data_IF_654582771669
#
_entry.id   IF_654582771669
#
_cell.length_a   1.000
_cell.length_b   1.000
_cell.length_c   1.000
_cell.angle_alpha   90.00
_cell.angle_beta   90.00
_cell.angle_gamma   90.00
#
_symmetry.space_group_name_H-M   'P 1'
#
loop_
_entity.id
_entity.type
_entity.pdbx_description
1 polymer ?
#
# COMPACT_ATOMS: atom_id res chain seq x y z
N UNK A 1 -32.82 -7.45 -29.06
CA UNK A 1 -33.56 -7.28 -27.94
C UNK A 1 -33.08 -7.37 -26.99
N UNK A 2 -32.34 -5.75 -26.20
CA UNK A 2 -31.23 -6.00 -25.17
C UNK A 2 -32.21 -6.02 -24.02
N UNK A 3 -32.10 -6.79 -23.39
CA UNK A 3 -33.05 -6.30 -22.15
C UNK A 3 -32.40 -5.42 -20.92
N UNK A 4 -33.13 -4.85 -20.69
CA UNK A 4 -32.27 -3.77 -20.03
C UNK A 4 -32.11 -4.57 -18.54
N UNK A 5 -30.73 -4.63 -18.03
CA UNK A 5 -29.90 -5.01 -17.00
C UNK A 5 -30.57 -5.16 -16.00
N UNK A 6 -31.41 -3.29 -16.11
CA UNK A 6 -31.94 -3.35 -14.87
C UNK A 6 -33.31 -4.68 -14.39
N UNK A 7 -33.33 -4.55 -15.55
CA UNK A 7 -34.47 -6.24 -14.68
C UNK A 7 -34.53 -7.64 -15.04
N UNK A 8 -33.00 -7.48 -14.70
CA UNK A 8 -32.36 -9.24 -14.27
C UNK A 8 -32.52 -9.09 -12.70
N UNK A 9 -32.59 -9.92 -12.06
CA UNK A 9 -32.65 -10.97 -11.08
C UNK A 9 -31.06 -10.04 -10.30
N UNK A 10 -30.96 -9.86 -8.80
CA UNK A 10 -29.89 -9.34 -8.65
C UNK A 10 -28.47 -10.19 -8.62
N UNK A 11 -28.17 -11.66 -8.75
CA UNK A 11 -27.53 -12.14 -8.79
C UNK A 11 -27.11 -12.07 -10.16
N UNK A 12 -27.99 -12.12 -11.61
CA UNK A 12 -27.57 -11.77 -12.89
C UNK A 12 -26.88 -10.36 -12.74
N UNK A 13 -27.30 -9.88 -12.30
CA UNK A 13 -26.54 -8.11 -12.12
C UNK A 13 -25.30 -8.27 -12.08
N UNK A 14 -25.06 -8.90 -10.72
CA UNK A 14 -23.93 -8.86 -10.32
C UNK A 14 -22.77 -9.36 -11.07
N UNK A 15 -23.15 -10.81 -11.38
CA UNK A 15 -21.96 -11.71 -12.32
C UNK A 15 -21.84 -11.06 -13.02
N UNK A 16 -22.69 -10.48 -14.37
CA UNK A 16 -22.55 -9.75 -15.73
C UNK A 16 -21.43 -8.23 -15.21
N UNK A 17 -21.54 -7.45 -14.14
CA UNK A 17 -20.90 -6.95 -13.49
C UNK A 17 -19.13 -7.22 -13.53
N UNK A 18 -19.09 -8.50 -12.86
CA UNK A 18 -18.22 -9.31 -12.75
C UNK A 18 -17.18 -9.66 -13.99
N UNK A 19 -18.42 -10.21 -15.04
CA UNK A 19 -18.33 -10.20 -16.07
C UNK A 19 -17.34 -9.31 -17.05
N UNK A 20 -17.44 -8.12 -16.49
CA UNK A 20 -17.22 -6.85 -17.28
C UNK A 20 -16.10 -6.62 -16.21
N UNK A 21 -15.39 -7.04 -15.20
CA UNK A 21 -14.58 -6.51 -14.20
C UNK A 21 -13.39 -7.68 -15.31
N UNK A 22 -13.43 -9.11 -15.53
CA UNK A 22 -12.92 -9.93 -15.98
C UNK A 22 -12.18 -9.66 -17.24
N UNK A 23 -13.41 -9.04 -18.15
CA UNK A 23 -12.38 -8.52 -19.53
C UNK A 23 -12.11 -7.22 -19.11
N UNK A 24 -12.13 -6.55 -18.40
CA UNK A 24 -11.42 -5.08 -18.21
C UNK A 24 -9.79 -5.09 -17.02
N UNK A 25 -10.49 -4.63 -16.26
CA UNK A 25 -9.48 -4.17 -15.04
C UNK A 25 -9.14 -5.53 -14.45
N UNK A 26 -9.51 -6.97 -14.74
CA UNK A 26 -8.52 -8.40 -13.78
C UNK A 26 -8.67 -9.23 -14.96
N UNK A 27 -8.11 -8.76 -15.92
CA UNK A 27 -7.59 -9.45 -16.87
C UNK A 27 -6.38 -10.04 -17.00
N UNK A 28 -5.52 -9.66 -16.00
CA UNK A 28 -3.98 -9.83 -15.93
C UNK A 28 -3.89 -10.96 -14.64
N UNK A 29 -4.75 -10.78 -14.21
CA UNK A 29 -5.02 -12.02 -12.96
C UNK A 29 -5.76 -13.13 -13.08
N UNK A 30 -7.02 -13.41 -14.04
CA UNK A 30 -7.92 -14.53 -13.47
C UNK A 30 -8.50 -15.32 -13.83
N UNK A 31 -8.37 -16.58 -14.47
CA UNK A 31 -8.93 -17.43 -15.37
C UNK A 31 -10.66 -16.95 -15.29
N UNK A 32 -11.15 -17.29 -16.49
CA UNK A 32 -12.73 -17.44 -16.24
C UNK A 32 -13.37 -18.61 -15.92
N UNK A 33 -14.34 -17.95 -15.36
CA UNK A 33 -15.09 -18.66 -14.55
C UNK A 33 -14.03 -18.88 -12.63
N UNK A 34 -13.59 -18.28 -12.17
CA UNK A 34 -12.84 -18.85 -10.89
C UNK A 34 -13.83 -17.89 -9.95
N UNK A 35 -14.72 -17.29 -10.32
CA UNK A 35 -15.23 -16.18 -9.01
C UNK A 35 -16.66 -18.22 -9.07
N UNK A 36 -17.18 -18.51 -9.64
CA UNK A 36 -17.68 -20.17 -8.85
C UNK A 36 -16.98 -21.24 -8.50
N UNK A 37 -15.75 -21.46 -8.40
CA UNK A 37 -14.80 -22.11 -7.57
C UNK A 37 -14.74 -21.54 -6.36
N UNK A 38 -14.43 -19.91 -6.35
CA UNK A 38 -14.61 -18.92 -4.77
C UNK A 38 -15.68 -19.21 -4.54
N UNK A 39 -16.84 -19.26 -5.00
CA UNK A 39 -18.38 -19.44 -4.50
C UNK A 39 -18.65 -20.52 -4.22
N UNK A 40 -17.95 -21.60 -4.55
CA UNK A 40 -18.10 -23.16 -3.77
C UNK A 40 -17.59 -23.18 -2.63
N UNK A 41 -16.76 -22.22 -1.99
CA UNK A 41 -15.88 -22.43 -0.79
C UNK A 41 -17.59 -21.94 0.71
N UNK A 42 -18.61 -21.46 0.26
CA UNK A 42 -19.56 -20.77 0.69
C UNK A 42 -20.29 -22.26 0.90
N UNK A 43 -20.45 -22.97 1.98
CA UNK A 43 -21.43 -24.37 2.31
C UNK A 43 -21.67 -24.20 3.79
N UNK A 44 -22.98 -24.13 3.06
CA UNK A 44 -24.15 -24.37 4.35
C UNK A 44 -25.68 -25.27 4.23
N UNK A 45 -25.46 -26.13 5.41
CA UNK A 45 -26.17 -27.48 5.93
C UNK A 45 -27.94 -26.91 5.10
N UNK A 46 -28.18 -25.65 5.51
CA UNK A 46 -29.39 -25.12 5.23
C UNK A 46 -28.80 -24.07 3.53
N UNK A 47 -30.12 -24.35 2.80
CA UNK A 47 -29.86 -24.00 1.40
C UNK A 47 -30.06 -22.69 0.90
N UNK A 48 -30.70 -22.18 1.67
CA UNK A 48 -31.29 -20.71 1.66
C UNK A 48 -30.41 -19.91 2.24
N UNK A 49 -29.63 -20.35 2.98
CA UNK A 49 -28.72 -19.43 3.88
C UNK A 49 -27.45 -19.43 3.10
N UNK A 50 -27.17 -21.07 2.44
CA UNK A 50 -26.01 -21.05 1.42
C UNK A 50 -26.08 -19.93 0.01
N UNK A 51 -27.31 -19.98 -0.19
CA UNK A 51 -27.87 -18.75 -1.26
C UNK A 51 -27.60 -17.12 -1.22
N UNK A 52 -28.06 -17.16 0.26
CA UNK A 52 -28.14 -15.91 0.99
C UNK A 52 -26.95 -15.55 0.82
N UNK A 53 -25.35 -16.37 1.68
CA UNK A 53 -24.45 -16.26 1.77
C UNK A 53 -23.59 -16.06 0.26
N UNK A 54 -23.93 -16.78 -0.56
CA UNK A 54 -23.20 -16.57 -2.03
C UNK A 54 -23.55 -15.38 -2.37
N UNK A 55 -24.86 -14.85 -2.65
CA UNK A 55 -25.44 -14.05 -3.34
C UNK A 55 -24.48 -12.45 -2.45
N UNK A 56 -24.53 -12.33 -1.25
CA UNK A 56 -23.78 -11.40 -0.45
C UNK A 56 -22.13 -11.33 -0.66
N UNK A 57 -21.73 -12.50 -0.69
CA UNK A 57 -20.42 -12.45 -0.88
C UNK A 57 -20.30 -12.21 -2.71
N UNK A 58 -20.89 -12.55 -3.98
CA UNK A 58 -20.90 -11.75 -5.16
C UNK A 58 -21.24 -10.22 -4.70
N UNK A 59 -21.88 -10.12 -3.96
CA UNK A 59 -22.09 -8.69 -3.83
C UNK A 59 -20.73 -7.87 -3.25
N UNK A 60 -20.08 -8.18 -2.16
CA UNK A 60 -18.50 -7.92 -2.19
C UNK A 60 -17.85 -8.05 -3.13
N UNK A 61 -17.92 -9.10 -3.61
CA UNK A 61 -17.05 -9.00 -5.12
C UNK A 61 -17.15 -8.27 -6.09
N UNK A 62 -18.65 -7.71 -6.77
CA UNK A 62 -18.71 -6.40 -6.90
C UNK A 62 -18.41 -5.24 -6.64
N UNK A 63 -17.92 -5.16 -5.43
CA UNK A 63 -17.00 -3.74 -4.95
C UNK A 63 -16.15 -3.75 -5.08
N UNK A 64 -15.06 -5.37 -5.23
CA UNK A 64 -13.52 -5.41 -4.90
C UNK A 64 -13.26 -4.54 -5.95
N UNK A 65 -11.95 -3.92 -5.18
CA UNK A 65 -10.61 -3.24 -5.92
C UNK A 65 -9.66 -3.93 -6.00
N UNK A 66 -9.13 -3.85 -7.73
CA UNK A 66 -8.29 -4.75 -7.86
C UNK A 66 -7.17 -3.56 -8.64
N UNK A 67 -5.96 -3.30 -8.57
CA UNK A 67 -5.37 -2.88 -9.01
C UNK A 67 -4.32 -3.48 -10.06
N UNK A 68 -4.39 -3.45 -11.39
CA UNK A 68 -2.95 -4.29 -12.20
C UNK A 68 -1.98 -3.90 -12.40
N UNK A 69 -1.61 -4.64 -12.96
CA UNK A 69 -0.07 -4.09 -13.17
C UNK A 69 -0.13 -2.72 -14.43
N UNK A 70 -0.80 -2.53 -15.01
CA UNK A 70 -0.89 -1.15 -15.80
C UNK A 70 -1.26 0.29 -14.75
N UNK A 71 -2.31 -0.33 -13.87
CA UNK A 71 -2.70 0.95 -13.07
C UNK A 71 -1.82 1.19 -11.42
N UNK A 72 -0.89 -0.02 -11.56
CA UNK A 72 0.16 0.32 -10.86
C UNK A 72 1.57 1.37 -10.75
N UNK A 73 1.43 0.96 -12.24
CA UNK A 73 2.66 1.33 -12.58
C UNK A 73 2.11 3.19 -12.88
N UNK A 74 0.88 3.43 -13.37
CA UNK A 74 0.22 5.17 -13.25
C UNK A 74 1.00 5.38 -11.98
N UNK A 75 0.24 4.45 -10.96
CA UNK A 75 0.12 5.16 -9.45
C UNK A 75 1.66 6.01 -8.71
N UNK A 76 2.88 4.73 -9.49
CA UNK A 76 3.95 4.93 -9.24
C UNK A 76 4.46 6.42 -9.97
N UNK A 77 3.91 6.95 -11.02
CA UNK A 77 4.08 8.01 -11.65
C UNK A 77 3.69 9.28 -10.39
N UNK A 78 2.16 8.87 -10.44
CA UNK A 78 1.78 9.59 -8.88
C UNK A 78 2.44 9.93 -8.09
N UNK A 79 3.03 9.03 -7.76
CA UNK A 79 4.08 8.95 -6.18
C UNK A 79 5.10 9.95 -6.64
N UNK A 80 5.60 9.95 -7.38
CA UNK A 80 6.69 10.69 -7.65
C UNK A 80 6.69 12.57 -8.29
N UNK A 81 5.49 12.30 -8.77
CA UNK A 81 4.70 13.97 -9.26
C UNK A 81 4.44 14.34 -8.20
N UNK A 82 3.51 14.08 -7.45
CA UNK A 82 2.81 14.37 -6.91
C UNK A 82 2.80 15.11 -5.76
N UNK A 83 3.57 13.62 -5.17
CA UNK A 83 3.73 13.68 -3.65
C UNK A 83 5.14 14.08 -3.50
N UNK A 84 6.47 14.19 -4.59
CA UNK A 84 7.80 13.88 -3.91
C UNK A 84 7.95 15.41 -5.08
N UNK A 85 7.51 15.57 -6.57
CA UNK A 85 8.52 16.60 -7.63
C UNK A 85 7.29 18.23 -6.97
N UNK A 86 6.02 18.06 -7.00
CA UNK A 86 5.57 18.83 -6.73
C UNK A 86 5.80 19.53 -5.36
N UNK A 87 6.03 19.14 -4.27
CA UNK A 87 6.75 19.51 -2.69
C UNK A 87 7.81 20.28 -3.31
N UNK A 88 8.93 19.52 -3.99
CA UNK A 88 9.78 19.92 -4.03
C UNK A 88 9.90 21.39 -5.21
N UNK A 89 9.22 21.07 -5.92
CA UNK A 89 8.86 22.71 -7.05
C UNK A 89 8.37 23.34 -6.05
N UNK A 90 7.09 23.25 -5.06
CA UNK A 90 6.86 24.57 -4.35
C UNK A 90 7.37 25.75 -4.06
N UNK A 91 8.28 24.43 -2.76
CA UNK A 91 9.18 24.45 -2.03
C UNK A 91 10.52 25.93 -2.88
N UNK A 92 11.02 25.02 -3.91
CA UNK A 92 11.90 26.03 -4.68
C UNK A 92 10.73 27.16 -5.21
N UNK A 93 9.77 27.37 -5.53
CA UNK A 93 9.47 28.72 -5.81
C UNK A 93 9.30 29.37 -4.30
N UNK A 94 8.62 28.98 -3.69
CA UNK A 94 8.76 29.56 -1.82
C UNK A 94 10.36 30.31 -2.07
N UNK A 95 11.26 29.63 -1.79
CA UNK A 95 12.36 30.13 -1.61
C UNK A 95 12.92 30.95 -2.51
N UNK A 96 12.65 31.40 -3.58
CA UNK A 96 12.89 32.21 -4.81
C UNK A 96 11.93 33.12 -5.46
N UNK A 97 11.29 33.95 -4.37
CA UNK A 97 9.99 34.78 -4.74
C UNK A 97 8.71 34.31 -5.31
N UNK A 98 8.00 33.05 -5.20
CA UNK A 98 7.52 32.68 -5.89
C UNK A 98 7.05 32.50 -7.46
N UNK A 99 8.53 32.19 -7.69
CA UNK A 99 8.87 32.30 -9.23
C UNK A 99 7.99 31.47 -9.83
N UNK A 100 7.85 31.88 -11.12
CA UNK A 100 7.16 31.05 -12.12
C UNK A 100 8.18 30.43 -13.10
N UNK A 101 9.40 31.18 -12.66
CA UNK A 101 10.57 30.58 -14.07
C UNK A 101 10.67 29.52 -14.48
N UNK A 102 10.24 28.72 -15.29
CA UNK A 102 10.25 26.96 -15.55
C UNK A 102 11.99 26.85 -15.88
N UNK A 103 12.48 27.76 -16.21
CA UNK A 103 14.50 27.18 -16.56
C UNK A 103 14.56 27.21 -15.13
N UNK A 104 15.11 28.09 -14.22
CA UNK A 104 15.38 28.25 -12.63
C UNK A 104 14.93 27.46 -12.09
N UNK A 105 13.64 26.71 -11.94
CA UNK A 105 12.97 25.83 -11.33
C UNK A 105 13.02 24.55 -11.51
N UNK A 106 13.50 24.30 -12.88
CA UNK A 106 14.01 22.86 -13.66
C UNK A 106 15.67 22.69 -12.92
N UNK A 107 16.42 23.97 -12.82
CA UNK A 107 18.00 24.04 -12.92
C UNK A 107 17.89 23.24 -10.99
N UNK A 108 17.00 24.79 -10.12
CA UNK A 108 17.23 24.07 -8.74
C UNK A 108 16.56 22.56 -8.31
N UNK A 109 15.45 21.91 -9.55
CA UNK A 109 14.93 20.95 -9.15
C UNK A 109 15.98 20.16 -9.22
N UNK A 110 17.09 20.15 -10.52
CA UNK A 110 18.14 19.03 -10.61
C UNK A 110 18.94 18.85 -9.67
N UNK A 111 19.51 20.23 -8.85
CA UNK A 111 19.95 20.06 -7.98
C UNK A 111 19.61 19.40 -6.75
N UNK A 112 18.06 20.03 -6.10
CA UNK A 112 17.28 18.79 -5.21
C UNK A 112 17.06 17.43 -5.58
N UNK A 113 17.07 17.00 -6.88
CA UNK A 113 17.18 15.68 -7.05
C UNK A 113 18.36 15.15 -6.83
N UNK A 114 19.66 15.43 -7.07
CA UNK A 114 21.16 14.98 -6.79
C UNK A 114 21.32 14.70 -5.20
N UNK A 115 20.38 15.57 -4.30
CA UNK A 115 20.24 15.48 -2.89
C UNK A 115 19.24 14.58 -2.13
N UNK A 116 18.63 14.08 -3.47
CA UNK A 116 17.62 12.89 -2.96
C UNK A 116 17.99 11.58 -3.22
N UNK A 117 17.73 10.59 -2.09
CA UNK A 117 17.56 9.01 -2.16
C UNK A 117 16.37 8.42 -2.31
N UNK A 118 16.12 7.35 -2.96
CA UNK A 118 14.85 6.24 -3.11
C UNK A 118 15.07 5.40 -2.73
N UNK A 119 14.31 5.07 -1.56
CA UNK A 119 14.68 3.61 -1.04
C UNK A 119 13.12 2.78 -0.55
N UNK A 120 13.20 1.44 -0.64
CA UNK A 120 12.08 0.97 -0.63
C UNK A 120 11.94 0.27 0.87
N UNK A 121 10.57 0.16 1.55
CA UNK A 121 10.40 -0.18 2.71
C UNK A 121 10.27 -1.45 2.76
N UNK A 122 10.70 -2.00 3.79
CA UNK A 122 10.65 -3.73 3.85
C UNK A 122 11.81 -4.17 3.39
N UNK A 123 11.51 -6.10 3.65
CA UNK A 123 13.10 -7.23 3.36
C UNK A 123 13.01 -6.25 1.31
N UNK A 124 14.16 -7.19 0.88
CA UNK A 124 14.63 -7.52 -0.62
C UNK A 124 13.52 -8.43 -0.95
N UNK A 125 12.73 -9.81 -0.62
CA UNK A 125 11.66 -10.07 -0.54
C UNK A 125 10.42 -9.83 -0.77
N UNK A 126 10.08 -8.46 -0.52
CA UNK A 126 8.73 -7.83 -0.15
C UNK A 126 8.19 -6.64 -1.65
N UNK A 127 7.06 -6.65 -1.21
CA UNK A 127 6.14 -5.10 -2.58
C UNK A 127 7.05 -4.39 -2.42
N UNK A 128 7.30 -3.48 -0.91
CA UNK A 128 8.06 -2.43 -1.08
C UNK A 128 9.42 -2.22 -1.93
N UNK A 129 10.32 -2.96 -1.77
CA UNK A 129 11.60 -3.14 -2.46
C UNK A 129 11.31 -3.19 -3.89
N UNK A 130 10.42 -4.52 -4.44
CA UNK A 130 9.88 -4.77 -6.01
C UNK A 130 9.33 -3.33 -6.70
N UNK A 131 8.59 -2.54 -5.74
CA UNK A 131 8.07 -1.34 -6.74
C UNK A 131 9.15 -0.47 -6.75
N UNK A 132 10.12 -0.49 -6.63
CA UNK A 132 11.21 1.09 -6.83
C UNK A 132 11.52 0.63 -7.87
N UNK A 133 11.82 -0.57 -8.66
CA UNK A 133 12.18 -0.89 -9.73
C UNK A 133 11.66 -0.86 -11.11
N UNK A 134 10.27 -0.67 -10.64
CA UNK A 134 8.84 0.19 -11.77
C UNK A 134 9.21 1.36 -11.54
N UNK A 135 9.26 1.94 -10.33
CA UNK A 135 9.27 3.63 -10.04
C UNK A 135 10.21 4.57 -10.48
N UNK A 136 11.68 3.68 -10.74
CA UNK A 136 13.01 4.12 -11.03
C UNK A 136 12.33 4.21 -12.91
N UNK A 137 11.79 2.80 -13.45
CA UNK A 137 11.72 2.87 -15.13
C UNK A 137 10.45 3.98 -15.45
N UNK A 138 8.95 4.03 -14.95
CA UNK A 138 7.76 4.46 -14.96
C UNK A 138 8.46 6.45 -14.92
N UNK A 139 9.02 7.15 -14.41
CA UNK A 139 9.70 8.24 -14.09
C UNK A 139 11.08 8.51 -14.36
N UNK A 140 11.52 7.46 -15.37
CA UNK A 140 13.05 7.97 -16.30
C UNK A 140 14.27 7.99 -15.68
N UNK A 141 14.35 7.71 -14.06
CA UNK A 141 15.37 8.21 -13.37
C UNK A 141 16.74 7.00 -13.35
N UNK A 142 17.60 8.03 -12.52
CA UNK A 142 18.88 7.31 -12.99
C UNK A 142 19.10 6.51 -11.77
N UNK A 143 19.63 5.29 -11.71
CA UNK A 143 19.86 3.89 -10.85
C UNK A 143 21.00 4.36 -9.83
N UNK A 144 21.67 5.67 -9.94
CA UNK A 144 22.58 6.35 -8.65
C UNK A 144 21.48 6.98 -7.90
N UNK A 145 20.05 7.13 -8.10
CA UNK A 145 19.00 7.96 -7.54
C UNK A 145 18.89 7.00 -6.28
N UNK A 146 18.84 6.07 -6.54
CA UNK A 146 18.36 4.21 -5.38
C UNK A 146 19.49 3.83 -4.72
N UNK A 147 19.05 3.63 -3.61
CA UNK A 147 20.35 2.76 -2.77
C UNK A 147 19.49 1.86 -1.54
N UNK A 148 20.44 1.00 -1.09
CA UNK A 148 19.66 0.05 0.22
C UNK A 148 19.87 1.11 1.12
N UNK A 149 19.24 0.41 1.89
CA UNK A 149 19.09 0.97 3.45
C UNK A 149 20.23 1.04 4.28
N UNK A 150 21.54 0.11 4.16
CA UNK A 150 22.57 -0.18 4.54
C UNK A 150 23.56 0.72 4.11
N UNK A 151 22.94 1.27 2.44
CA UNK A 151 24.76 2.45 1.75
C UNK A 151 23.68 3.77 2.48
N UNK A 152 23.20 3.85 3.30
CA UNK A 152 22.91 5.23 4.26
C UNK A 152 23.64 5.47 4.96
N UNK A 153 24.54 4.45 6.06
CA UNK A 153 25.34 4.55 6.59
C UNK A 153 26.88 4.09 6.11
N UNK A 154 27.99 4.71 6.30
CA UNK A 154 29.28 4.19 6.21
C UNK A 154 30.16 4.20 8.22
N UNK A 155 31.08 3.28 8.09
CA UNK A 155 31.29 3.17 9.70
C UNK A 155 33.04 3.16 9.36
N UNK A 156 33.68 4.54 10.25
CA UNK A 156 34.61 4.70 9.98
C UNK A 156 35.41 3.91 11.72
N UNK A 157 36.65 3.80 11.30
CA UNK A 157 37.24 3.59 12.43
C UNK A 157 38.13 4.49 13.26
N UNK A 158 37.93 5.12 14.16
CA UNK A 158 38.29 6.03 14.94
C UNK A 158 39.39 5.45 15.73
N UNK A 159 40.87 6.10 15.64
CA UNK A 159 41.96 5.73 16.87
C UNK A 159 42.10 6.88 17.41
N UNK A 160 41.68 7.02 18.95
CA UNK A 160 42.14 7.48 19.45
C UNK A 160 43.38 7.62 20.43
N UNK A 161 44.35 8.47 20.35
CA UNK A 161 45.66 7.96 21.51
C UNK A 161 44.99 8.91 22.72
N UNK A 162 44.72 8.25 23.68
CA UNK A 162 44.51 9.27 25.14
C UNK A 162 46.00 9.92 25.98
N UNK A 163 45.42 11.29 26.21
CA UNK A 163 47.03 11.75 26.75
C UNK A 163 47.59 11.03 27.98
N UNK A 164 47.28 9.65 28.27
CA UNK A 164 48.02 9.71 29.00
C UNK A 164 48.93 7.63 28.07
N UNK A 165 48.68 7.77 27.00
CA UNK A 165 49.52 7.07 25.74
C UNK A 165 48.71 5.41 25.33
N UNK A 166 47.28 6.06 26.22
CA UNK A 166 46.34 4.49 26.23
C UNK A 166 45.76 4.80 24.30
N UNK A 167 45.87 3.42 23.28
CA UNK A 167 45.13 3.56 22.76
C UNK A 167 43.32 3.08 22.84
N UNK A 168 42.52 4.04 22.07
CA UNK A 168 41.35 3.44 22.22
C UNK A 168 40.91 3.23 20.77
N UNK A 169 39.84 2.13 20.12
CA UNK A 169 39.61 2.01 19.17
C UNK A 169 38.39 1.71 19.29
N UNK A 170 37.74 2.58 18.11
CA UNK A 170 35.98 2.82 17.79
C UNK A 170 35.46 3.00 16.61
N UNK A 171 34.28 2.08 16.21
CA UNK A 171 33.75 2.70 14.95
C UNK A 171 32.73 3.76 15.46
N UNK A 172 32.93 5.29 14.33
CA UNK A 172 31.65 6.39 14.18
C UNK A 172 31.22 5.88 13.18
N UNK A 173 29.77 5.75 13.38
CA UNK A 173 28.84 5.58 12.36
C UNK A 173 28.23 7.11 11.69
N UNK A 174 28.34 7.34 10.65
CA UNK A 174 28.17 8.39 9.74
C UNK A 174 27.41 8.04 8.60
N UNK A 175 26.58 9.47 7.94
CA UNK A 175 26.23 9.49 6.65
C UNK A 175 27.49 8.97 5.46
N UNK A 176 27.22 8.15 4.43
CA UNK A 176 27.62 7.54 3.61
C UNK A 176 27.97 8.87 2.54
N UNK A 177 27.10 9.58 2.58
CA UNK A 177 27.34 10.86 1.40
C UNK A 177 26.10 11.97 1.80
N UNK A 178 27.16 12.73 2.69
CA UNK A 178 26.88 14.24 3.15
C UNK A 178 26.26 15.11 3.15
N UNK A 179 26.40 15.47 1.55
CA UNK A 179 25.24 15.79 0.06
C UNK A 179 24.57 15.47 0.45
N UNK A 180 23.82 14.28 0.59
CA UNK A 180 22.26 13.40 0.48
C UNK A 180 21.50 14.40 2.04
N UNK A 181 20.54 15.18 1.66
CA UNK A 181 20.07 16.03 2.43
C UNK A 181 18.55 15.45 2.50
N UNK A 182 18.23 14.09 1.62
CA UNK A 182 16.77 13.91 1.56
C UNK A 182 16.36 12.25 1.36
N UNK A 183 16.11 11.98 2.09
CA UNK A 183 15.78 10.55 2.44
C UNK A 183 14.42 10.39 1.74
N UNK A 184 13.71 9.56 0.44
CA UNK A 184 12.17 9.26 0.20
C UNK A 184 11.89 7.50 0.32
N UNK A 185 11.52 7.13 1.21
CA UNK A 185 11.09 6.06 1.38
C UNK A 185 9.68 5.80 0.47
N UNK A 186 9.39 4.56 -0.43
CA UNK A 186 8.52 4.48 -1.00
C UNK A 186 7.77 3.19 -0.87
N UNK A 187 6.42 2.79 -0.59
CA UNK A 187 5.94 1.76 -0.72
C UNK A 187 4.57 1.30 -1.02
N UNK A 188 4.45 -0.01 -1.51
CA UNK A 188 2.93 -0.29 -1.64
C UNK A 188 1.82 -0.06 -1.16
N UNK A 189 2.00 -0.68 0.08
CA UNK A 189 0.40 -0.39 0.90
C UNK A 189 0.66 -0.26 2.24
N UNK A 190 -0.02 1.02 2.99
CA UNK A 190 0.09 0.99 4.56
C UNK A 190 -1.22 0.59 5.51
N UNK A 191 -1.29 -0.18 5.61
CA UNK A 191 -2.36 -0.60 6.35
C UNK A 191 -2.49 0.32 7.88
N UNK A 192 -1.36 -0.11 8.81
CA UNK A 192 -1.66 0.08 10.16
C UNK A 192 -0.44 0.66 10.74
N UNK A 193 0.43 0.98 9.57
CA UNK A 193 1.69 1.53 10.01
C UNK A 193 2.85 0.33 10.93
N UNK A 194 2.62 -0.63 11.20
CA UNK A 194 3.80 -1.33 11.86
C UNK A 194 4.47 -1.44 11.49
N UNK A 195 4.84 -1.78 9.97
CA UNK A 195 6.01 -2.08 9.50
C UNK A 195 7.18 -0.96 9.42
N UNK A 196 6.42 0.55 8.97
CA UNK A 196 7.32 1.72 9.07
C UNK A 196 7.65 1.95 10.06
N UNK A 197 6.94 1.77 11.35
CA UNK A 197 7.66 2.35 12.44
C UNK A 197 8.78 1.57 13.00
N UNK A 198 8.78 -0.06 12.57
CA UNK A 198 9.83 -0.86 12.82
C UNK A 198 10.85 -0.30 11.77
N UNK A 199 10.87 0.49 10.94
CA UNK A 199 11.57 1.07 9.60
C UNK A 199 12.43 2.20 10.50
N UNK A 200 11.42 3.10 10.80
CA UNK A 200 11.41 4.21 11.44
C UNK A 200 12.60 4.43 12.66
N UNK A 201 12.49 3.10 13.35
CA UNK A 201 13.51 3.19 14.40
C UNK A 201 15.11 2.50 14.43
N UNK A 202 14.94 2.24 12.80
CA UNK A 202 16.07 1.60 12.58
C UNK A 202 16.74 2.04 12.19
N UNK A 203 16.39 3.04 10.73
CA UNK A 203 16.82 3.82 10.10
C UNK A 203 16.72 5.54 10.02
N UNK A 204 15.47 6.20 10.16
CA UNK A 204 14.96 7.19 10.21
C UNK A 204 15.66 7.42 11.06
N UNK A 205 15.52 7.23 12.50
CA UNK A 205 16.01 7.92 13.57
C UNK A 205 17.72 8.43 13.73
N UNK A 206 18.28 6.88 12.97
CA UNK A 206 19.98 7.17 12.79
C UNK A 206 20.01 8.59 12.03
N UNK A 207 19.18 8.45 10.64
CA UNK A 207 19.48 9.39 10.15
C UNK A 207 19.44 11.04 10.67
N UNK A 208 18.13 11.02 11.45
CA UNK A 208 18.16 11.92 11.91
C UNK A 208 18.81 12.56 13.47
N UNK A 209 19.62 11.36 14.11
CA UNK A 209 20.71 12.05 15.32
C UNK A 209 21.47 12.49 14.74
N UNK A 210 22.09 11.40 12.93
CA UNK A 210 23.42 11.98 12.63
C UNK A 210 23.42 13.23 11.67
N UNK A 211 22.00 13.87 11.52
CA UNK A 211 21.75 14.75 10.68
C UNK A 211 20.39 15.23 10.70
N UNK A 212 19.83 15.74 11.83
CA UNK A 212 18.61 16.81 12.20
C UNK A 212 18.13 17.53 11.04
N UNK A 213 18.60 17.90 10.17
CA UNK A 213 18.14 18.88 9.14
C UNK A 213 17.87 17.78 7.94
N UNK A 214 18.04 16.32 7.51
CA UNK A 214 17.99 15.67 6.36
C UNK A 214 16.00 15.95 6.72
N UNK A 215 15.71 15.78 5.49
CA UNK A 215 14.27 15.44 5.18
C UNK A 215 13.91 13.83 4.70
N UNK A 216 12.72 13.68 5.44
CA UNK A 216 12.71 12.00 5.26
C UNK A 216 11.48 12.10 5.18
N UNK A 217 11.12 11.64 3.80
CA UNK A 217 9.50 11.10 3.59
C UNK A 217 9.37 9.69 3.61
N UNK A 218 7.96 9.74 3.81
CA UNK A 218 7.11 8.11 3.35
C UNK A 218 5.95 8.33 2.53
N UNK A 219 6.13 7.65 1.31
CA UNK A 219 5.16 7.72 -0.23
C UNK A 219 4.44 6.76 -0.03
N UNK A 220 3.59 6.08 -0.23
CA UNK A 220 3.00 4.86 -0.53
C UNK A 220 2.04 5.27 -1.93
N UNK A 221 1.70 4.32 -2.28
CA UNK A 221 0.55 3.59 -3.33
C UNK A 221 -1.20 4.39 -2.53
N UNK A 222 -1.57 3.07 -1.36
CA UNK A 222 -2.07 3.29 -0.65
C UNK A 222 -2.19 2.93 0.73
N UNK A 223 -2.80 3.88 1.54
CA UNK A 223 -2.63 3.89 3.21
C UNK A 223 -4.19 3.87 3.46
N UNK A 224 -4.26 3.74 4.59
CA UNK A 224 -5.59 4.04 5.76
C UNK A 224 -5.37 5.54 6.04
N UNK A 225 -6.25 6.05 6.59
CA UNK A 225 -5.99 6.93 7.08
C UNK A 225 -5.04 7.09 8.66
N UNK A 226 -5.96 5.55 9.53
CA UNK A 226 -5.06 5.34 10.67
C UNK A 226 -3.98 4.87 10.72
N UNK A 227 -3.53 4.49 9.72
CA UNK A 227 -2.07 3.98 9.75
C UNK A 227 -1.25 4.84 8.85
N UNK A 228 -1.60 5.82 8.50
CA UNK A 228 -1.24 7.15 7.96
C UNK A 228 -0.95 8.19 9.11
N UNK A 229 -1.80 8.48 10.08
CA UNK A 229 -1.77 9.56 11.16
C UNK A 229 -0.94 8.86 12.48
N UNK A 230 -1.03 7.04 12.36
CA UNK A 230 0.03 6.70 13.36
C UNK A 230 1.31 7.00 12.90
N UNK A 231 1.69 6.67 11.60
CA UNK A 231 3.00 6.91 11.52
C UNK A 231 3.40 8.52 11.54
N UNK A 232 2.47 8.96 11.56
CA UNK A 232 2.77 10.95 11.24
C UNK A 232 2.62 11.19 12.99
N UNK A 233 2.50 10.36 13.68
CA UNK A 233 2.53 10.77 15.27
C UNK A 233 3.88 10.03 15.89
N UNK A 234 3.84 8.78 15.89
CA UNK A 234 4.64 7.92 16.47
C UNK A 234 6.09 7.95 15.99
N UNK A 235 6.65 7.99 14.51
CA UNK A 235 7.82 8.44 14.00
C UNK A 235 8.52 9.67 13.65
N UNK A 236 9.80 9.30 13.39
CA UNK A 236 10.38 10.59 12.71
C UNK A 236 10.58 11.24 11.33
N UNK A 237 9.03 11.00 10.65
CA UNK A 237 8.73 10.83 9.04
C UNK A 237 8.45 12.25 9.10
N UNK A 238 9.08 13.17 8.18
CA UNK A 238 8.79 14.83 8.09
C UNK A 238 7.53 15.05 7.46
N UNK A 239 7.40 13.95 6.24
CA UNK A 239 6.43 13.72 5.74
C UNK A 239 5.94 12.16 5.20
N UNK A 240 4.40 12.38 5.49
CA UNK A 240 3.79 10.92 5.05
C UNK A 240 2.83 10.99 4.23
N UNK A 241 2.51 10.85 3.21
CA UNK A 241 1.13 10.48 2.47
C UNK A 241 1.54 9.24 0.93
N UNK A 242 0.24 9.00 1.02
CA UNK A 242 -0.46 7.99 0.09
C UNK A 242 -1.23 8.97 -1.03
N UNK A 243 -0.93 7.64 -2.15
CA UNK A 243 -1.64 8.59 -4.10
C UNK A 243 -2.91 8.30 -3.42
N UNK A 244 -3.88 7.22 -2.91
CA UNK A 244 -4.94 6.72 -2.62
C UNK A 244 -4.79 6.80 -0.98
N UNK A 245 -5.65 7.64 -0.32
CA UNK A 245 -5.99 6.86 0.68
C UNK A 245 -7.38 6.17 1.44
N UNK A 246 -7.54 5.78 2.03
CA UNK A 246 -8.37 4.31 2.39
C UNK A 246 -9.09 5.56 3.33
N UNK A 247 -10.00 5.93 3.64
CA UNK A 247 -10.74 6.73 5.32
C UNK A 247 -11.70 5.25 5.91
N UNK A 248 -12.54 5.71 6.88
CA UNK A 248 -13.10 4.57 7.34
C UNK A 248 -14.36 4.06 6.49
N UNK A 249 -14.55 4.35 5.42
CA UNK A 249 -15.70 4.68 4.95
C UNK A 249 -15.27 3.12 3.64
N UNK A 250 -14.07 2.57 3.35
CA UNK A 250 -13.67 1.83 2.83
C UNK A 250 -13.33 0.44 3.61
N UNK A 251 -13.83 0.81 5.09
CA UNK A 251 -14.01 -0.85 5.46
C UNK A 251 -15.54 -1.31 5.44
N UNK A 252 -15.10 -2.49 5.30
CA UNK A 252 -16.64 -3.39 4.52
C UNK A 252 -17.95 -3.05 5.61
N UNK A 253 -17.14 -3.59 6.72
CA UNK A 253 -18.48 -3.31 7.63
C UNK A 253 -18.40 -2.20 9.18
N UNK A 254 -18.03 -1.46 8.42
CA UNK A 254 -18.22 0.12 9.73
C UNK A 254 -19.64 0.70 9.55
N UNK A 255 -19.97 1.71 10.45
CA UNK A 255 -20.69 2.36 10.43
C UNK A 255 -20.86 3.14 9.30
N UNK A 256 -19.89 3.77 8.78
CA UNK A 256 -19.45 4.41 7.41
C UNK A 256 -19.44 3.64 6.21
N UNK A 257 -19.21 2.52 6.03
CA UNK A 257 -19.12 1.82 5.11
C UNK A 257 -20.11 2.84 3.88
N UNK A 258 -19.37 2.59 2.87
CA UNK A 258 -19.57 3.16 0.99
C UNK A 258 -20.10 2.33 0.41
N UNK A 259 -19.89 0.89 0.88
CA UNK A 259 -20.78 -0.21 0.18
C UNK A 259 -21.91 -0.18 0.69
N UNK A 260 -22.90 0.17 1.51
CA UNK A 260 -23.59 -0.05 2.11
C UNK A 260 -24.82 1.19 2.23
N UNK A 261 -24.26 2.51 1.61
CA UNK A 261 -24.32 3.84 2.11
C UNK A 261 -25.75 4.39 1.26
N UNK A 262 -25.55 3.40 -0.07
CA UNK A 262 -26.83 3.44 -0.99
C UNK A 262 -27.11 2.42 -1.54
N UNK A 263 -27.65 1.13 -0.01
CA UNK A 263 -27.60 -0.23 -0.44
C UNK A 263 -29.70 -0.24 -0.80
N UNK A 264 -29.31 -0.09 -2.38
CA UNK A 264 -30.61 -0.25 -3.20
C UNK A 264 -31.27 -1.78 -2.84
N UNK A 265 -30.58 -2.39 -2.35
CA UNK A 265 -30.70 -4.34 -2.68
C UNK A 265 -31.35 -4.29 -1.20
N UNK A 266 -32.60 -5.00 -1.37
CA UNK A 266 -33.30 -5.64 -0.15
C UNK A 266 -32.52 -6.87 0.23
N UNK A 267 -32.04 -7.43 -0.45
CA UNK A 267 -31.51 -8.67 -0.53
C UNK A 267 -30.19 -8.62 0.42
N UNK A 268 -29.25 -7.86 0.09
CA UNK A 268 -28.19 -7.73 1.09
C UNK A 268 -28.32 -6.95 2.25
N UNK A 269 -27.62 -8.02 2.90
CA UNK A 269 -27.87 -7.41 4.31
C UNK A 269 -26.14 -7.31 5.01
N UNK A 270 -25.90 -5.99 5.75
CA UNK A 270 -24.81 -5.76 5.80
C UNK A 270 -24.38 -6.73 7.39
N UNK A 271 -25.43 -6.98 8.66
CA UNK A 271 -24.87 -7.74 9.74
C UNK A 271 -24.55 -9.48 9.11
N UNK A 272 -25.46 -9.56 8.14
CA UNK A 272 -25.72 -10.80 7.83
C UNK A 272 -24.39 -10.97 7.15
N UNK A 273 -24.28 -10.09 6.35
CA UNK A 273 -22.74 -10.21 5.50
C UNK A 273 -21.44 -10.33 6.60
N UNK A 274 -21.57 -9.73 7.68
CA UNK A 274 -20.46 -9.63 8.70
C UNK A 274 -20.25 -10.87 9.33
N UNK A 275 -21.36 -11.07 9.56
CA UNK A 275 -21.49 -12.83 10.49
C UNK A 275 -20.91 -13.68 9.57
N UNK A 276 -21.22 -14.22 8.63
CA UNK A 276 -20.64 -15.13 7.47
C UNK A 276 -19.29 -14.66 7.46
N UNK A 277 -18.78 -13.39 6.45
CA UNK A 277 -17.52 -13.27 6.54
C UNK A 277 -16.44 -13.42 8.14
N UNK A 278 -16.96 -13.20 9.09
CA UNK A 278 -16.65 -13.52 10.78
C UNK A 278 -16.54 -15.39 10.75
N UNK A 279 -17.44 -16.22 10.43
CA UNK A 279 -17.40 -16.95 10.46
C UNK A 279 -16.54 -18.05 9.55
N UNK A 280 -16.38 -17.74 8.16
CA UNK A 280 -15.14 -18.46 7.56
C UNK A 280 -13.87 -17.74 7.90
N UNK A 281 -14.12 -16.28 8.07
CA UNK A 281 -12.81 -15.83 8.38
C UNK A 281 -12.00 -16.49 9.80
N UNK A 282 -13.02 -17.11 10.49
CA UNK A 282 -12.10 -17.59 12.29
C UNK A 282 -11.82 -18.54 11.45
N UNK A 283 -12.26 -19.07 10.57
CA UNK A 283 -11.46 -20.30 9.81
C UNK A 283 -10.04 -20.27 8.91
N UNK A 284 -10.48 -19.69 8.35
CA UNK A 284 -9.09 -19.28 7.38
C UNK A 284 -7.80 -18.34 8.22
N UNK A 285 -8.41 -16.84 9.10
CA UNK A 285 -6.92 -16.72 9.81
C UNK A 285 -7.87 -16.12 11.47
N UNK A 286 -7.58 -17.12 12.19
CA UNK A 286 -8.62 -16.86 13.35
C UNK A 286 -7.72 -15.58 13.83
N UNK A 287 -6.77 -15.20 14.04
CA UNK A 287 -5.95 -14.29 14.67
C UNK A 287 -6.85 -12.73 14.21
N UNK A 288 -6.84 -13.23 12.63
CA UNK A 288 -7.78 -11.65 12.15
C UNK A 288 -8.88 -11.98 11.34
N UNK A 289 -9.54 -12.22 11.52
CA UNK A 289 -11.10 -12.88 10.86
C UNK A 289 -11.50 -11.81 9.50
N UNK A 290 -11.62 -10.63 9.31
CA UNK A 290 -11.77 -9.86 9.37
C UNK A 290 -10.70 -8.83 8.55
N UNK A 291 -9.30 -9.50 8.11
CA UNK A 291 -8.27 -8.76 8.02
C UNK A 291 -7.43 -8.54 8.82
N UNK A 292 -6.06 -7.85 8.88
CA UNK A 292 -5.03 -7.83 9.44
C UNK A 292 -5.45 -6.24 10.29
N UNK A 293 -5.51 -6.37 11.26
CA UNK A 293 -6.10 -5.32 12.63
C UNK A 293 -7.52 -4.76 11.86
N UNK A 294 -8.15 -5.51 11.41
CA UNK A 294 -9.51 -5.25 11.55
C UNK A 294 -9.87 -4.36 10.03
N UNK A 295 -9.21 -4.40 9.04
CA UNK A 295 -9.14 -3.07 8.43
C UNK A 295 -10.51 -3.88 7.06
N UNK A 296 -10.53 -4.43 7.17
CA UNK A 296 -12.28 -4.97 6.58
C UNK A 296 -11.90 -4.67 4.88
N UNK A 297 -10.58 -4.71 4.42
CA UNK A 297 -10.91 -4.10 3.30
C UNK A 297 -11.24 -4.89 1.83
N UNK A 298 -11.53 -4.58 0.81
CA UNK A 298 -12.00 -5.42 -0.27
C UNK A 298 -10.64 -4.68 -1.76
N UNK A 299 -9.49 -5.08 -1.18
CA UNK A 299 -8.76 -4.62 -2.22
C UNK A 299 -7.39 -5.91 -2.55
N UNK A 300 -7.04 -5.77 -3.64
CA UNK A 300 -5.37 -6.52 -3.92
C UNK A 300 -4.78 -5.88 -5.31
N UNK A 301 -3.55 -5.91 -4.95
CA UNK A 301 -2.66 -5.17 -5.74
C UNK A 301 -2.64 -6.52 -6.71
N UNK A 302 -1.30 -5.89 -7.99
CA UNK A 302 -1.03 -7.52 -8.97
C UNK A 302 -0.33 -7.99 -8.73
N UNK A 303 0.69 -7.79 -7.57
CA UNK A 303 1.87 -8.42 -6.90
C UNK A 303 0.99 -9.66 -5.83
N UNK A 304 0.50 -8.80 -5.04
CA UNK A 304 0.09 -9.00 -3.59
C UNK A 304 -1.67 -8.90 -3.49
N UNK A 305 -2.04 -9.82 -2.34
CA UNK A 305 -2.98 -8.90 -1.93
C UNK A 305 -2.94 -8.69 -0.76
N UNK A 306 -3.40 -7.26 0.22
CA UNK A 306 -3.17 -6.93 1.15
C UNK A 306 -3.74 -8.41 2.50
N UNK A 307 -3.00 -8.42 3.57
CA UNK A 307 -3.72 -9.08 4.49
C UNK A 307 -4.69 -8.20 5.20
N UNK A 308 -4.95 -7.10 4.99
CA UNK A 308 -5.56 -5.84 5.46
C UNK A 308 -6.84 -6.51 5.36
N UNK A 309 -7.08 -7.09 3.75
CA UNK A 309 -8.02 -7.48 2.81
C UNK A 309 -9.22 -8.12 3.88
N UNK A 310 -10.49 -8.93 3.42
CA UNK A 310 -10.80 -9.96 3.91
C UNK A 310 -10.27 -11.35 3.58
N UNK A 311 -10.20 -12.49 4.73
CA UNK A 311 -9.55 -13.43 4.03
C UNK A 311 -9.94 -14.37 3.08
N UNK A 312 -11.35 -14.24 3.18
CA UNK A 312 -12.07 -15.47 1.85
C UNK A 312 -12.14 -14.88 0.48
N UNK A 313 -11.41 -14.11 0.21
CA UNK A 313 -10.74 -13.45 -0.95
C UNK A 313 -9.34 -14.09 -0.72
N UNK A 314 -8.42 -14.19 -0.63
CA UNK A 314 -6.94 -14.70 -0.62
C UNK A 314 -6.95 -15.70 0.12
N UNK A 315 -7.01 -16.33 1.16
CA UNK A 315 -6.50 -17.23 1.92
C UNK A 315 -6.50 -18.65 1.09
N UNK A 316 -5.46 -19.56 1.32
CA UNK A 316 -5.55 -20.55 0.66
C UNK A 316 -5.45 -22.02 1.49
N UNK A 317 -5.73 -21.75 2.49
CA UNK A 317 -5.68 -22.84 3.57
C UNK A 317 -7.28 -23.65 3.49
N UNK A 318 -7.50 -24.47 2.69
CA UNK A 318 -8.38 -25.34 2.16
C UNK A 318 -9.52 -24.94 1.18
N UNK A 319 -9.58 -23.69 0.79
CA UNK A 319 -10.18 -22.73 -0.01
C UNK A 319 -9.52 -22.19 -1.09
N UNK A 320 -10.19 -21.88 -1.91
CA UNK A 320 -10.07 -21.76 -3.61
C UNK A 320 -10.21 -20.42 -3.52
N UNK A 321 -9.11 -19.36 -2.85
CA UNK A 321 -9.03 -17.89 -3.33
C UNK A 321 -9.05 -17.43 -4.57
N UNK A 322 -10.23 -16.22 -4.54
CA UNK A 322 -10.22 -15.59 -6.15
C UNK A 322 -9.11 -14.33 -6.11
N UNK A 323 -8.39 -13.73 -5.40
CA UNK A 323 -7.54 -12.62 -5.28
C UNK A 323 -6.36 -13.42 -4.23
N UNK A 324 -5.86 -14.41 -4.65
CA UNK A 324 -4.38 -15.18 -3.88
C UNK A 324 -3.21 -14.01 -2.72
N UNK A 325 -3.08 -14.42 -1.97
CA UNK A 325 -1.97 -13.95 -1.12
C UNK A 325 -0.93 -15.00 -1.23
N UNK A 326 0.14 -14.65 -1.08
CA UNK A 326 1.49 -15.65 -1.34
C UNK A 326 1.66 -14.85 -0.16
N UNK A 327 2.38 -16.27 0.75
CA UNK A 327 2.39 -15.44 1.98
C UNK A 327 4.20 -15.87 2.18
N UNK A 328 4.69 -15.07 3.50
CA UNK A 328 5.99 -14.85 3.04
C UNK A 328 6.30 -16.11 4.43
N UNK A 329 7.34 -17.19 3.83
CA UNK A 329 7.55 -18.11 5.50
C UNK A 329 9.12 -17.73 6.02
#
# INVERSE_FOLDING_TARGET
MKMKIETLPLYDRLIEKILSFYATIWKDKLPDGIHNEWLGNFKNVDDDIQQKERLNALFLLSKFMYFGNVELRELLKCVFRDLYKYRVVKKIREDNNDTIDSVVIEQKYKEELLKTRFLGVGNPSESGVHILYYFRQENKLKKTFFINPLDVFQNQLIKEVSNCGKERSYYELSLADENITRYVFIDDFCGSGTQAKDYSKKIVELIKTINPNAEVSYLMLFGTDTGIDTIKKETQFDFVEAVFTLDESFKCFSENSRYYSSNQYTEIDKDFTKQFSQKYGQVLWPAHPLGYKDCQLLLSLFHNTPDNSLPTFWCDNNWNPIFKRYHKY
#
